data_IF_992970463843
#
_entry.id   IF_992970463843
#
_cell.length_a   1.000
_cell.length_b   1.000
_cell.length_c   1.000
_cell.angle_alpha   90.00
_cell.angle_beta   90.00
_cell.angle_gamma   90.00
#
_symmetry.space_group_name_H-M   'P 1'
#
loop_
_entity.id
_entity.type
_entity.pdbx_description
1 polymer ?
#
# COMPACT_ATOMS: atom_id res chain seq x y z
N UNK A 1 -12.00 11.62 10.93
CA UNK A 1 -11.16 12.33 9.94
C UNK A 1 -10.36 13.05 10.73
N UNK A 2 -9.27 12.66 10.16
CA UNK A 2 -8.53 13.54 11.61
C UNK A 2 -7.18 14.17 11.18
N UNK A 3 -6.72 14.97 10.89
CA UNK A 3 -5.18 15.47 9.96
C UNK A 3 -3.98 15.21 11.02
N UNK A 4 -3.14 14.39 10.21
CA UNK A 4 -2.08 13.71 11.39
C UNK A 4 -0.79 14.01 10.20
N UNK A 5 0.00 13.74 10.95
CA UNK A 5 1.88 13.92 10.29
C UNK A 5 2.10 12.20 10.05
N UNK A 6 2.96 12.26 8.93
CA UNK A 6 3.65 10.52 9.01
C UNK A 6 4.12 10.44 10.23
N UNK A 7 5.05 11.07 10.85
CA UNK A 7 5.64 10.56 11.97
C UNK A 7 4.85 10.11 13.12
N UNK A 8 3.49 10.46 13.18
CA UNK A 8 2.42 10.01 13.82
C UNK A 8 1.67 8.90 13.63
N UNK A 9 1.93 8.36 12.62
CA UNK A 9 1.50 7.10 12.31
C UNK A 9 2.64 6.28 12.93
N UNK A 10 3.58 6.69 13.18
CA UNK A 10 4.68 5.28 13.89
C UNK A 10 5.01 5.77 14.91
N UNK A 11 4.17 6.91 15.56
CA UNK A 11 4.68 6.96 17.30
C UNK A 11 3.61 6.18 17.88
N UNK A 12 2.97 5.47 17.40
CA UNK A 12 2.28 4.48 17.58
C UNK A 12 2.32 3.06 18.44
N UNK A 13 1.92 2.42 19.28
CA UNK A 13 2.18 1.30 19.79
C UNK A 13 1.16 0.27 18.92
N UNK A 14 1.93 0.54 17.61
CA UNK A 14 0.42 -0.91 16.72
C UNK A 14 1.54 -0.68 15.47
N UNK A 15 1.14 -2.27 15.10
CA UNK A 15 1.39 -2.25 13.65
C UNK A 15 0.75 -2.71 12.74
N UNK A 16 1.02 -2.41 11.90
CA UNK A 16 0.25 -2.19 10.34
C UNK A 16 0.10 -3.21 9.26
N UNK A 17 -0.94 -3.69 8.75
CA UNK A 17 -1.20 -4.66 8.24
C UNK A 17 -1.76 -4.70 7.10
N UNK A 18 -1.34 -5.05 5.63
CA UNK A 18 -2.13 -4.89 4.66
C UNK A 18 -2.55 -6.28 4.42
N UNK A 19 -4.36 -6.16 4.35
CA UNK A 19 -4.88 -7.94 4.35
C UNK A 19 -4.32 -8.21 2.84
N UNK A 20 -4.44 -9.60 2.62
CA UNK A 20 -4.40 -10.62 2.10
C UNK A 20 -5.78 -10.35 0.88
N UNK A 21 -6.52 -9.35 0.88
CA UNK A 21 -7.55 -8.72 0.26
C UNK A 21 -6.91 -7.82 -0.47
N UNK A 22 -6.07 -7.23 0.01
CA UNK A 22 -5.43 -5.89 -0.85
C UNK A 22 -4.38 -6.09 -1.98
N UNK A 23 -4.33 -5.49 -3.13
CA UNK A 23 -3.56 -5.91 -3.71
C UNK A 23 -1.93 -5.44 -3.58
N UNK A 24 -1.15 -6.81 -3.95
CA UNK A 24 0.48 -6.83 -3.45
C UNK A 24 0.83 -5.21 -3.66
N UNK A 25 2.34 -4.88 -3.66
CA UNK A 25 2.77 -3.60 -4.14
C UNK A 25 2.85 -3.58 -5.63
N UNK A 26 2.47 -2.12 -6.29
CA UNK A 26 2.14 -1.88 -7.81
C UNK A 26 2.47 -0.65 -8.10
N UNK A 27 3.31 0.21 -7.21
CA UNK A 27 3.80 1.31 -7.72
C UNK A 27 4.89 1.28 -9.01
N UNK A 28 4.99 1.61 -9.71
CA UNK A 28 6.10 1.62 -10.93
C UNK A 28 6.95 3.21 -11.01
N UNK A 29 7.09 3.08 -12.27
CA UNK A 29 8.41 4.18 -12.29
C UNK A 29 7.57 6.00 -12.23
N UNK A 30 6.73 5.83 -12.74
CA UNK A 30 6.38 6.92 -12.42
C UNK A 30 5.65 7.92 -11.33
N UNK A 31 5.11 6.75 -10.48
CA UNK A 31 4.54 6.82 -9.03
C UNK A 31 6.03 7.03 -7.89
N UNK A 32 6.73 6.89 -8.11
CA UNK A 32 8.23 6.55 -7.36
C UNK A 32 9.18 7.59 -7.91
N UNK A 33 9.16 8.01 -9.12
CA UNK A 33 9.95 9.57 -9.94
C UNK A 33 8.82 10.67 -9.15
N UNK A 34 8.02 10.48 -9.32
CA UNK A 34 6.69 11.63 -8.49
C UNK A 34 6.81 12.12 -7.17
N UNK A 35 7.15 10.96 -6.62
CA UNK A 35 7.56 11.31 -4.90
C UNK A 35 8.91 11.70 -4.64
N UNK A 36 9.82 11.29 -5.60
CA UNK A 36 11.47 12.18 -5.43
C UNK A 36 11.21 13.68 -6.07
N UNK A 37 10.33 13.89 -6.96
CA UNK A 37 10.11 15.14 -7.23
C UNK A 37 9.29 16.24 -6.40
N UNK A 38 8.50 15.58 -5.73
CA UNK A 38 7.54 16.20 -4.80
C UNK A 38 8.61 17.09 -3.77
N UNK A 39 9.39 15.46 -3.08
CA UNK A 39 10.10 16.14 -2.41
C UNK A 39 11.50 17.36 -2.78
N UNK A 40 11.93 17.41 -3.96
CA UNK A 40 12.65 18.25 -4.52
C UNK A 40 12.33 19.90 -4.58
N UNK A 41 10.51 19.38 -4.93
CA UNK A 41 9.77 20.77 -5.23
C UNK A 41 8.89 21.24 -3.77
N UNK A 42 8.51 20.71 -2.41
CA UNK A 42 8.17 21.36 -1.60
C UNK A 42 8.84 22.14 -1.04
N UNK A 43 8.41 23.09 -0.55
CA UNK A 43 8.83 24.32 0.45
C UNK A 43 8.40 24.43 1.55
N UNK A 44 7.13 24.50 2.38
CA UNK A 44 6.86 24.39 3.37
C UNK A 44 6.02 23.01 3.69
N UNK A 45 4.67 22.58 2.65
CA UNK A 45 3.57 21.85 3.12
C UNK A 45 4.01 20.48 1.95
N UNK A 46 3.96 19.74 2.30
CA UNK A 46 3.48 18.32 1.76
C UNK A 46 2.78 17.44 2.38
N UNK A 47 1.45 17.23 1.62
CA UNK A 47 0.39 16.46 1.45
C UNK A 47 0.64 15.09 1.28
N UNK A 48 0.26 13.72 1.93
CA UNK A 48 0.68 12.25 1.33
C UNK A 48 -0.69 11.79 1.41
N UNK A 49 -1.64 12.52 1.29
CA UNK A 49 -3.29 11.65 0.71
C UNK A 49 -3.95 10.77 2.31
N UNK A 50 -4.07 10.77 1.67
CA UNK A 50 -5.01 10.01 2.97
C UNK A 50 -4.95 8.43 3.08
N UNK A 51 -5.25 7.85 4.17
CA UNK A 51 -5.07 6.16 5.07
C UNK A 51 -6.49 6.07 5.34
N UNK A 52 -7.16 4.53 5.16
CA UNK A 52 -7.85 4.27 5.74
C UNK A 52 -7.83 2.84 6.70
N UNK A 53 -7.70 3.07 7.94
CA UNK A 53 -7.45 1.76 8.97
C UNK A 53 -8.54 0.87 9.44
N UNK A 54 -9.06 0.07 9.57
CA UNK A 54 -9.66 -1.17 10.36
C UNK A 54 -8.85 -1.46 11.80
N UNK A 55 -9.47 -1.22 12.62
CA UNK A 55 -9.06 -1.29 14.14
C UNK A 55 -9.45 -2.60 14.03
N UNK A 56 -8.58 -3.54 14.59
CA UNK A 56 -8.75 -5.05 15.17
C UNK A 56 -9.22 -4.99 16.64
N UNK A 57 -9.51 -6.17 17.40
CA UNK A 57 -10.36 -5.96 18.36
C UNK A 57 -9.23 -5.97 19.68
N UNK A 58 -7.88 -6.33 19.53
CA UNK A 58 -7.12 -6.13 20.26
C UNK A 58 -6.37 -4.56 20.93
N UNK A 59 -6.97 -3.75 19.33
CA UNK A 59 -6.35 -2.60 18.94
C UNK A 59 -4.48 -2.21 18.77
N UNK A 60 -3.73 -3.69 18.79
CA UNK A 60 -2.50 -3.46 18.64
C UNK A 60 -2.24 -3.30 17.02
N UNK A 61 -3.11 -3.97 16.07
CA UNK A 61 -3.02 -3.97 14.84
C UNK A 61 -4.15 -3.18 14.27
N UNK A 62 -3.74 -2.67 13.28
CA UNK A 62 -4.31 -1.58 12.06
C UNK A 62 -4.18 -2.51 11.03
N UNK A 63 -5.40 -2.58 10.46
CA UNK A 63 -5.37 -3.10 9.06
C UNK A 63 -5.77 -2.22 8.12
N UNK A 64 -4.65 -2.10 7.17
CA UNK A 64 -4.55 -0.78 5.93
C UNK A 64 -5.75 -1.24 4.84
N UNK A 65 -7.00 -0.32 4.62
CA UNK A 65 -7.78 -0.60 3.88
C UNK A 65 -7.75 0.15 2.27
N UNK A 66 -7.06 1.12 3.00
CA UNK A 66 -6.57 2.19 1.91
C UNK A 66 -5.48 2.84 2.12
N UNK A 67 -4.48 3.50 1.20
CA UNK A 67 -3.15 3.93 1.30
C UNK A 67 -1.68 3.23 1.32
N UNK A 68 -2.25 1.37 1.26
CA UNK A 68 -1.14 0.47 0.85
C UNK A 68 0.10 0.94 0.18
N UNK A 69 -0.19 1.50 -0.94
CA UNK A 69 1.06 1.67 -1.44
C UNK A 69 1.92 3.01 -1.19
N UNK A 70 1.39 3.58 -1.07
CA UNK A 70 2.02 5.22 -0.14
C UNK A 70 2.49 4.71 1.43
N UNK A 71 1.82 4.07 1.89
CA UNK A 71 2.55 3.54 3.03
C UNK A 71 3.87 2.27 2.70
N UNK A 72 3.47 1.47 2.18
CA UNK A 72 5.29 0.89 1.95
C UNK A 72 6.18 1.41 1.06
N UNK A 73 5.95 2.05 0.29
CA UNK A 73 6.58 3.29 -0.44
C UNK A 73 7.30 4.42 0.26
N UNK A 74 6.74 4.79 1.82
CA UNK A 74 7.25 5.54 2.68
C UNK A 74 8.16 5.17 3.66
N UNK A 75 7.88 3.62 4.19
CA UNK A 75 8.85 2.77 4.76
C UNK A 75 10.11 1.98 3.86
N UNK A 76 9.97 1.73 2.54
CA UNK A 76 10.92 1.75 2.01
C UNK A 76 12.08 2.72 1.54
N UNK A 77 11.26 4.35 1.66
CA UNK A 77 11.82 5.51 1.59
C UNK A 77 12.90 5.75 2.52
N UNK A 78 12.30 5.04 3.74
CA UNK A 78 13.28 5.25 5.37
C UNK A 78 14.15 4.24 5.26
N UNK A 79 13.62 2.94 4.81
CA UNK A 79 15.02 2.00 4.85
C UNK A 79 16.64 2.75 3.95
N UNK A 80 16.17 3.12 2.62
CA UNK A 80 16.87 3.50 1.57
C UNK A 80 17.78 4.70 2.55
N UNK A 81 16.86 5.74 3.12
CA UNK A 81 17.74 6.83 3.66
C UNK A 81 18.53 6.14 4.64
N UNK A 82 18.25 5.05 6.06
CA UNK A 82 19.18 4.25 6.53
C UNK A 82 20.01 3.75 6.10
N UNK A 83 19.91 3.56 4.82
CA UNK A 83 21.13 2.58 4.42
C UNK A 83 22.17 3.76 3.54
N UNK A 84 21.58 4.73 3.54
CA UNK A 84 22.76 5.89 2.41
C UNK A 84 23.34 6.61 3.51
N UNK A 85 22.94 6.96 4.49
CA UNK A 85 23.14 7.46 5.70
C UNK A 85 24.68 6.24 6.33
N UNK A 86 24.15 5.29 6.57
CA UNK A 86 25.25 4.06 6.98
C UNK A 86 26.60 4.21 5.82
N UNK A 87 26.19 3.69 4.81
CA UNK A 87 27.20 3.64 3.80
C UNK A 87 27.83 4.45 3.61
N UNK A 88 26.99 5.91 3.45
CA UNK A 88 28.25 6.91 2.54
C UNK A 88 28.67 7.71 3.91
N UNK A 89 28.09 7.91 5.61
CA UNK A 89 28.27 9.18 6.21
C UNK A 89 28.94 8.06 7.48
N UNK A 90 28.94 7.31 7.83
CA UNK A 90 29.34 6.03 8.83
C UNK A 90 30.67 6.65 9.80
N UNK A 91 31.42 7.46 9.44
CA UNK A 91 32.48 8.32 9.79
C UNK A 91 32.45 9.65 10.46
N UNK A 92 31.22 10.20 10.13
CA UNK A 92 30.76 11.10 10.94
C UNK A 92 29.81 10.97 12.15
N UNK A 93 30.19 11.45 13.12
CA UNK A 93 29.69 11.47 14.29
C UNK A 93 28.16 11.12 14.92
N UNK A 94 27.36 11.72 14.20
CA UNK A 94 25.74 11.70 14.08
C UNK A 94 25.22 10.61 13.51
N UNK A 95 25.80 10.07 12.30
CA UNK A 95 24.79 9.35 11.62
C UNK A 95 24.49 8.01 12.14
N UNK A 96 25.43 7.30 13.31
CA UNK A 96 25.16 6.18 13.87
C UNK A 96 23.42 6.59 14.95
N UNK A 97 22.92 7.77 15.35
CA UNK A 97 22.04 7.91 15.98
C UNK A 97 20.82 8.24 14.91
N UNK A 98 21.39 8.39 13.48
CA UNK A 98 20.05 9.02 12.37
C UNK A 98 19.84 7.32 12.20
N UNK A 99 20.81 6.24 11.91
CA UNK A 99 20.53 5.44 11.33
C UNK A 99 19.91 4.45 13.02
N UNK A 100 20.22 4.69 13.72
CA UNK A 100 18.82 4.24 15.10
C UNK A 100 18.01 4.71 15.26
N UNK A 101 17.65 5.95 14.97
CA UNK A 101 16.66 6.40 14.91
C UNK A 101 15.33 6.45 14.09
N UNK A 102 16.35 6.26 13.13
CA UNK A 102 14.89 5.65 11.77
C UNK A 102 14.65 4.50 11.72
N UNK A 103 15.57 3.57 11.89
CA UNK A 103 15.66 2.05 12.33
C UNK A 103 14.44 1.67 13.37
N UNK A 104 14.04 2.44 14.53
CA UNK A 104 13.53 2.11 15.92
C UNK A 104 12.39 2.94 15.63
N UNK A 105 12.19 3.95 15.00
CA UNK A 105 11.17 4.80 14.33
C UNK A 105 10.12 4.12 13.28
N UNK A 106 10.62 3.80 12.05
CA UNK A 106 10.11 3.97 11.12
C UNK A 106 9.83 2.40 10.52
N UNK A 107 10.59 1.70 10.71
CA UNK A 107 11.08 0.09 10.52
C UNK A 107 10.88 -0.90 11.01
N UNK A 108 11.20 -1.07 12.72
CA UNK A 108 10.77 -1.69 13.49
C UNK A 108 10.40 -1.39 15.12
N UNK A 109 9.37 -1.90 15.60
CA UNK A 109 8.95 -1.63 16.52
C UNK A 109 10.63 -2.13 17.56
N UNK A 110 10.70 -0.90 19.01
CA UNK A 110 11.73 -1.29 19.86
C UNK A 110 11.74 -2.22 20.72
N UNK A 111 10.63 -2.42 21.31
CA UNK A 111 10.28 -3.59 21.99
C UNK A 111 9.99 -5.00 21.41
N UNK A 112 9.38 -5.37 20.58
CA UNK A 112 9.62 -6.58 19.80
C UNK A 112 10.64 -6.95 18.72
N UNK A 113 11.08 -5.77 18.08
CA UNK A 113 11.75 -6.12 17.18
C UNK A 113 11.10 -6.30 15.53
N UNK A 114 9.80 -6.12 16.09
CA UNK A 114 8.54 -6.51 14.69
C UNK A 114 8.83 -5.23 13.61
N UNK A 115 8.59 -5.56 12.49
CA UNK A 115 8.43 -4.72 11.52
C UNK A 115 7.42 -4.02 11.44
N UNK A 116 6.94 -2.37 11.88
CA UNK A 116 5.92 -1.74 11.52
C UNK A 116 5.19 -1.83 10.78
N UNK A 117 5.13 -2.24 9.46
CA UNK A 117 4.67 -2.57 8.65
C UNK A 117 4.62 -4.50 7.83
N UNK A 118 3.67 -4.82 7.92
CA UNK A 118 3.55 -6.10 6.86
C UNK A 118 2.51 -6.01 6.00
N UNK A 119 3.74 -6.26 4.69
CA UNK A 119 3.07 -6.53 3.35
C UNK A 119 1.82 -7.68 3.12
N UNK A 120 1.06 -8.03 2.29
CA UNK A 120 0.27 -9.14 2.03
C UNK A 120 1.34 -10.07 1.93
N UNK A 121 0.50 -11.21 2.32
CA UNK A 121 1.45 -12.57 2.83
C UNK A 121 2.96 -13.07 1.91
N UNK A 122 2.46 -13.25 0.60
CA UNK A 122 3.66 -13.57 -0.20
C UNK A 122 4.66 -12.57 -0.18
N UNK A 123 4.44 -11.24 -0.56
CA UNK A 123 5.93 -11.06 -0.55
C UNK A 123 6.28 -10.25 0.87
N UNK A 124 5.28 -10.47 2.21
CA UNK A 124 6.17 -10.61 3.13
C UNK A 124 7.28 -10.80 3.88
N UNK A 125 7.76 -11.73 3.08
CA UNK A 125 9.35 -12.41 3.63
C UNK A 125 10.11 -11.89 2.71
N UNK A 126 10.03 -11.25 1.87
CA UNK A 126 10.72 -10.75 0.86
C UNK A 126 10.98 -9.02 1.24
N UNK A 127 9.67 -8.99 1.58
CA UNK A 127 9.54 -7.08 2.27
C UNK A 127 10.68 -6.82 3.28
N UNK A 128 10.52 -8.14 4.11
CA UNK A 128 11.74 -8.02 5.26
C UNK A 128 12.85 -7.94 5.28
N UNK A 129 13.60 -9.02 4.10
CA UNK A 129 14.81 -9.37 3.79
C UNK A 129 15.38 -7.86 2.83
N UNK A 130 14.80 -7.54 1.91
CA UNK A 130 15.09 -6.73 0.70
C UNK A 130 15.08 -5.15 1.24
N UNK A 131 13.73 -5.19 2.25
CA UNK A 131 13.49 -3.89 2.62
C UNK A 131 14.22 -3.07 3.78
N UNK A 132 13.78 -4.14 4.92
CA UNK A 132 13.95 -3.51 6.34
C UNK A 132 15.46 -4.35 6.79
N UNK A 133 15.42 -5.46 6.51
CA UNK A 133 17.15 -5.57 7.33
C UNK A 133 17.90 -5.70 6.08
N UNK A 134 17.92 -5.95 4.85
CA UNK A 134 18.89 -5.31 3.71
C UNK A 134 20.28 -6.34 3.54
N UNK A 135 19.73 -7.40 4.37
CA UNK A 135 20.72 -8.77 4.33
C UNK A 135 21.19 -9.14 3.69
N UNK A 136 21.21 -9.58 2.20
CA UNK A 136 21.53 -9.63 1.17
C UNK A 136 21.20 -11.14 0.55
N UNK A 137 19.91 -11.91 1.39
CA UNK A 137 18.98 -12.79 1.70
C UNK A 137 18.50 -13.09 -0.06
N UNK A 138 19.00 -14.02 -0.63
CA UNK A 138 18.13 -13.92 -2.33
C UNK A 138 17.29 -14.58 -2.27
N UNK A 139 16.46 -14.24 -2.13
CA UNK A 139 14.95 -14.97 -2.47
C UNK A 139 14.43 -14.25 -4.20
N UNK A 140 13.79 -15.56 -4.49
CA UNK A 140 13.74 -15.77 -5.90
C UNK A 140 12.58 -14.44 -6.39
N UNK A 141 12.91 -13.57 -7.55
CA UNK A 141 11.86 -12.83 -7.55
C UNK A 141 11.09 -13.53 -8.74
N UNK A 142 9.80 -14.16 -7.78
CA UNK A 142 8.78 -14.91 -9.01
C UNK A 142 7.41 -14.01 -9.28
N UNK A 143 7.14 -13.04 -8.45
CA UNK A 143 6.13 -12.16 -8.91
C UNK A 143 6.86 -10.70 -9.06
N UNK A 144 5.37 -10.03 -10.01
CA UNK A 144 5.79 -8.74 -9.53
C UNK A 144 6.02 -7.98 -9.36
N UNK A 145 5.35 -8.03 -7.77
CA UNK A 145 4.59 -6.93 -7.00
C UNK A 145 6.25 -7.32 -5.88
N UNK A 146 7.04 -8.51 -6.03
CA UNK A 146 8.52 -8.36 -5.58
C UNK A 146 9.84 -7.62 -6.07
N UNK A 147 9.30 -7.60 -7.54
CA UNK A 147 10.11 -6.72 -8.32
C UNK A 147 9.88 -5.49 -8.73
N UNK A 148 9.04 -5.09 -8.26
CA UNK A 148 8.53 -3.80 -8.16
C UNK A 148 9.00 -3.05 -6.94
N UNK A 149 8.86 -3.71 -5.39
CA UNK A 149 9.42 -3.63 -4.60
C UNK A 149 10.80 -3.35 -4.44
N UNK A 150 11.61 -3.76 -5.07
CA UNK A 150 13.19 -4.30 -5.48
C UNK A 150 13.20 -2.74 -6.13
N UNK A 151 12.66 -2.72 -7.63
CA UNK A 151 12.63 -1.56 -8.62
C UNK A 151 12.86 -0.51 -7.59
N UNK A 152 12.13 -0.03 -6.65
CA UNK A 152 11.42 1.24 -5.75
C UNK A 152 12.08 1.33 -5.01
N UNK A 153 13.17 0.35 -4.09
CA UNK A 153 14.48 -0.01 -3.37
C UNK A 153 15.83 0.80 -4.19
N UNK A 154 16.06 0.32 -5.32
CA UNK A 154 17.13 0.42 -6.43
C UNK A 154 17.14 2.01 -6.95
N UNK A 155 15.83 2.29 -7.19
CA UNK A 155 15.74 3.77 -8.03
C UNK A 155 16.19 4.79 -6.55
N UNK A 156 15.27 4.77 -5.49
CA UNK A 156 15.85 5.51 -4.27
C UNK A 156 17.02 5.45 -3.55
N UNK A 157 17.71 4.36 -3.75
CA UNK A 157 19.52 3.86 -3.33
C UNK A 157 20.31 4.73 -4.48
N UNK A 158 19.25 4.81 -5.78
CA UNK A 158 20.47 5.21 -7.01
C UNK A 158 20.38 7.05 -6.98
N UNK A 159 19.39 7.19 -6.52
CA UNK A 159 19.08 8.61 -6.06
C UNK A 159 19.68 9.41 -4.67
N UNK A 160 19.75 8.42 -4.11
CA UNK A 160 20.70 8.91 -2.81
C UNK A 160 21.53 8.77 -3.10
N UNK A 161 22.87 8.16 -3.99
CA UNK A 161 23.65 7.81 -3.75
C UNK A 161 24.40 9.59 -4.12
N UNK A 162 23.45 9.91 -5.12
CA UNK A 162 23.94 11.69 -5.86
C UNK A 162 23.56 12.45 -4.75
N UNK A 163 22.70 12.62 -3.62
CA UNK A 163 22.33 13.51 -2.87
C UNK A 163 23.67 14.40 -1.61
N UNK A 164 23.18 15.08 -1.29
CA UNK A 164 24.37 15.72 0.09
C UNK A 164 23.70 14.94 1.36
N UNK A 165 24.22 14.95 2.37
CA UNK A 165 23.54 14.73 3.26
C UNK A 165 22.79 15.59 3.87
N UNK A 166 23.20 16.73 3.80
CA UNK A 166 21.93 17.47 4.61
C UNK A 166 20.65 17.48 3.12
N UNK A 167 20.66 17.57 1.90
CA UNK A 167 19.70 17.26 0.88
C UNK A 167 18.79 15.61 2.04
N UNK A 168 19.51 14.52 2.07
CA UNK A 168 19.25 13.82 2.91
C UNK A 168 18.26 14.07 4.05
N UNK A 169 18.69 14.49 5.10
CA UNK A 169 18.10 15.44 6.48
C UNK A 169 17.23 15.94 5.89
N UNK A 170 16.90 16.94 5.02
CA UNK A 170 15.91 17.73 4.57
C UNK A 170 14.78 16.55 4.04
N UNK A 171 14.90 15.99 3.49
CA UNK A 171 13.87 15.19 3.24
C UNK A 171 13.47 14.27 4.20
N UNK A 172 14.10 13.74 5.01
CA UNK A 172 13.79 13.12 6.10
C UNK A 172 12.71 13.71 6.92
N UNK A 173 12.85 15.28 6.97
CA UNK A 173 12.43 16.16 7.60
C UNK A 173 10.32 15.70 7.03
N UNK A 174 10.86 16.65 5.72
CA UNK A 174 9.34 16.44 5.20
C UNK A 174 8.64 15.57 4.95
N UNK A 175 9.50 14.17 5.21
CA UNK A 175 8.12 13.01 5.30
C UNK A 175 7.65 12.83 6.44
N UNK A 176 8.56 13.24 7.07
CA UNK A 176 8.29 13.24 8.86
C UNK A 176 7.05 14.45 9.25
N UNK A 177 6.94 15.36 8.27
CA UNK A 177 6.38 16.60 8.84
C UNK A 177 5.07 16.24 7.99
N UNK A 178 5.14 15.76 6.54
CA UNK A 178 4.25 15.41 5.47
C UNK A 178 2.69 15.16 6.14
N UNK A 179 1.46 15.77 5.85
CA UNK A 179 0.04 15.75 6.28
C UNK A 179 -0.66 14.44 5.67
N UNK A 180 -0.94 13.69 6.37
CA UNK A 180 -2.17 12.99 6.09
C UNK A 180 -3.32 13.35 6.27
N UNK A 181 -4.48 12.49 5.93
CA UNK A 181 -5.64 11.98 6.58
C UNK A 181 -6.13 11.13 7.08
N UNK A 182 -6.45 10.55 8.37
CA UNK A 182 -6.63 9.15 8.93
C UNK A 182 -8.49 9.18 8.82
N UNK A 183 -8.59 7.92 8.46
CA UNK A 183 -9.36 7.26 8.61
C UNK A 183 -9.63 6.03 9.70
N UNK A 184 -10.28 6.01 10.36
CA UNK A 184 -10.47 4.83 11.61
C UNK A 184 -11.21 4.17 11.63
N UNK A 185 -12.21 3.03 11.28
CA UNK A 185 -13.37 2.42 11.74
C UNK A 185 -12.85 1.29 12.20
N UNK A 186 -14.34 0.33 12.94
CA UNK A 186 -14.35 -0.48 13.70
C UNK A 186 -15.26 -1.70 12.98
N UNK A 187 -15.85 -1.63 12.25
CA UNK A 187 -16.67 -2.34 11.40
C UNK A 187 -16.38 -2.27 9.70
N UNK A 188 -16.12 -3.50 9.18
CA UNK A 188 -15.94 -3.54 7.92
C UNK A 188 -16.43 -3.09 6.88
N UNK A 189 -18.32 -3.15 7.39
CA UNK A 189 -19.01 -2.25 6.26
C UNK A 189 -18.67 -0.69 6.39
N UNK A 190 -18.35 0.04 7.34
CA UNK A 190 -18.41 1.12 7.43
C UNK A 190 -16.93 1.27 6.37
N UNK A 191 -15.91 0.39 7.06
CA UNK A 191 -14.67 0.80 5.63
C UNK A 191 -14.96 0.39 4.25
N UNK A 192 -15.88 -0.49 3.92
CA UNK A 192 -16.31 -0.52 2.36
C UNK A 192 -17.07 0.26 2.04
N UNK A 193 -17.66 1.21 2.83
CA UNK A 193 -18.59 2.28 2.51
C UNK A 193 -17.75 3.55 2.30
N UNK A 194 -16.64 3.50 3.03
CA UNK A 194 -15.57 5.02 2.89
C UNK A 194 -14.77 4.47 1.88
N UNK A 195 -14.48 3.32 1.82
CA UNK A 195 -13.58 2.89 0.30
C UNK A 195 -13.78 3.29 -1.02
N UNK A 196 -15.13 3.39 -1.55
CA UNK A 196 -16.10 3.08 -2.42
C UNK A 196 -16.60 4.43 -2.81
N UNK A 197 -16.52 5.09 -1.46
CA UNK A 197 -16.73 6.95 -1.98
C UNK A 197 -15.74 7.28 -1.99
N UNK A 198 -14.56 6.99 -1.67
CA UNK A 198 -12.93 8.03 -1.44
C UNK A 198 -12.47 7.64 -3.23
N UNK A 199 -12.60 6.37 -3.82
CA UNK A 199 -12.16 5.97 -4.81
C UNK A 199 -13.06 6.14 -6.08
N UNK A 200 -14.26 6.81 -5.62
CA UNK A 200 -14.51 7.57 -7.12
C UNK A 200 -14.20 8.98 -7.39
N UNK A 201 -13.34 9.51 -6.28
CA UNK A 201 -12.42 10.67 -6.69
C UNK A 201 -10.81 10.42 -7.11
N UNK A 202 -10.38 9.83 -6.87
CA UNK A 202 -8.88 9.70 -6.88
C UNK A 202 -8.64 8.85 -8.37
N UNK A 203 -6.86 9.32 -8.70
CA UNK A 203 -5.93 8.11 -9.47
C UNK A 203 -6.79 7.00 -9.58
N UNK A 204 -6.43 5.85 -11.32
CA UNK A 204 -6.87 4.91 -11.60
C UNK A 204 -6.32 3.75 -10.98
N UNK A 205 -7.68 3.17 -10.56
CA UNK A 205 -7.75 1.88 -9.46
C UNK A 205 -7.11 1.08 -10.98
N UNK A 206 -6.91 -0.41 -10.85
CA UNK A 206 -7.04 -1.03 -11.59
C UNK A 206 -8.59 -1.22 -11.39
N UNK A 207 -9.09 -2.19 -12.94
CA UNK A 207 -10.44 -2.64 -13.08
C UNK A 207 -10.84 -3.19 -12.29
N UNK A 208 -10.19 -4.13 -11.62
CA UNK A 208 -10.59 -5.25 -10.67
C UNK A 208 -10.56 -4.21 -9.35
N UNK A 209 -9.83 -3.50 -8.72
CA UNK A 209 -10.15 -2.75 -7.66
C UNK A 209 -11.68 -2.08 -8.03
N UNK A 210 -11.66 -1.13 -8.81
CA UNK A 210 -12.84 -0.32 -9.01
C UNK A 210 -14.01 -1.10 -8.93
N UNK A 211 -14.34 -2.55 -9.47
CA UNK A 211 -15.12 -3.65 -9.14
C UNK A 211 -15.28 -4.11 -7.58
N UNK A 212 -14.26 -4.19 -7.19
CA UNK A 212 -14.25 -4.70 -5.22
C UNK A 212 -15.25 -3.29 -4.73
N UNK A 213 -14.61 -2.11 -5.37
CA UNK A 213 -15.51 -0.81 -4.56
C UNK A 213 -16.75 -0.74 -4.99
N UNK A 214 -16.87 -1.15 -6.32
CA UNK A 214 -18.55 -1.14 -6.36
C UNK A 214 -19.52 -2.54 -5.61
N UNK A 215 -18.74 -3.41 -5.68
CA UNK A 215 -19.29 -4.67 -5.27
C UNK A 215 -19.87 -4.35 -3.48
N UNK A 216 -18.70 -3.60 -3.08
CA UNK A 216 -18.53 -3.03 -1.77
C UNK A 216 -19.53 -2.40 -1.44
N UNK A 217 -19.92 -0.98 -2.49
CA UNK A 217 -21.43 -0.13 -2.23
C UNK A 217 -22.42 -0.77 -2.24
N UNK A 218 -22.62 -1.84 -3.14
CA UNK A 218 -24.15 -2.49 -3.11
C UNK A 218 -24.02 -3.33 -2.29
N UNK A 219 -23.35 -3.52 -1.31
CA UNK A 219 -23.97 -4.66 -0.20
C UNK A 219 -23.54 -3.80 0.99
N UNK A 220 -23.22 -2.48 0.98
CA UNK A 220 -23.43 -1.00 2.14
C UNK A 220 -25.04 -0.92 1.74
N UNK A 221 -25.52 -0.83 0.68
CA UNK A 221 -26.40 -0.02 -0.05
C UNK A 221 -27.21 -1.27 0.43
N UNK A 222 -27.06 -2.85 0.35
CA UNK A 222 -28.78 -3.49 0.11
C UNK A 222 -28.39 -4.63 1.04
N UNK A 223 -27.48 -4.90 1.78
CA UNK A 223 -26.87 -5.67 2.94
C UNK A 223 -27.73 -6.06 4.13
N UNK A 224 -28.02 -4.63 4.55
CA UNK A 224 -28.73 -4.79 5.48
C UNK A 224 -28.30 -5.41 6.91
N UNK A 225 -28.87 -6.46 7.57
CA UNK A 225 -28.42 -7.17 8.89
C UNK A 225 -27.01 -8.64 8.54
N UNK A 226 -26.93 -8.19 7.25
CA UNK A 226 -25.92 -9.72 6.82
C UNK A 226 -24.91 -8.75 6.45
N UNK A 227 -24.41 -7.37 6.28
CA UNK A 227 -23.15 -6.76 5.37
C UNK A 227 -22.24 -7.07 5.70
N UNK A 228 -21.61 -7.73 6.92
CA UNK A 228 -20.28 -7.88 7.57
C UNK A 228 -20.29 -9.33 6.88
N UNK A 229 -21.48 -10.23 6.90
CA UNK A 229 -20.74 -11.31 6.38
C UNK A 229 -20.91 -11.54 4.92
N UNK A 230 -21.71 -10.48 3.59
CA UNK A 230 -21.15 -10.50 2.70
C UNK A 230 -20.03 -9.85 2.38
N UNK A 231 -19.47 -8.38 3.20
CA UNK A 231 -17.81 -8.08 3.17
C UNK A 231 -17.14 -9.25 3.38
N UNK A 232 -17.15 -9.72 4.55
CA UNK A 232 -16.20 -10.91 4.95
C UNK A 232 -16.05 -11.90 3.20
N UNK A 233 -17.24 -12.21 2.56
CA UNK A 233 -17.67 -13.15 1.57
C UNK A 233 -16.37 -12.48 0.50
N UNK A 234 -16.92 -11.31 0.31
CA UNK A 234 -16.90 -10.48 -1.27
C UNK A 234 -14.89 -10.33 -0.70
N UNK A 235 -14.19 -10.04 0.30
CA UNK A 235 -12.89 -10.05 0.54
C UNK A 235 -12.32 -11.10 0.17
N UNK A 236 -12.50 -12.31 1.20
CA UNK A 236 -12.04 -13.91 0.89
C UNK A 236 -12.18 -13.97 -0.50
N UNK A 237 -13.28 -13.69 -1.80
CA UNK A 237 -13.10 -13.95 -3.18
C UNK A 237 -11.86 -13.40 -3.43
N UNK A 238 -12.08 -12.04 -3.16
CA UNK A 238 -10.57 -11.28 -3.67
C UNK A 238 -9.28 -11.85 -2.99
N UNK A 239 -9.14 -12.09 -2.35
CA UNK A 239 -7.94 -12.68 -1.53
C UNK A 239 -7.96 -13.90 -2.78
N UNK A 240 -8.60 -14.84 -3.09
CA UNK A 240 -8.44 -16.07 -3.86
C UNK A 240 -7.85 -15.76 -5.25
N UNK A 241 -8.43 -14.51 -5.76
CA UNK A 241 -7.95 -13.94 -7.01
C UNK A 241 -6.87 -13.57 -7.33
N UNK A 242 -6.57 -12.29 -6.26
CA UNK A 242 -4.78 -11.80 -6.01
C UNK A 242 -3.82 -12.85 -5.54
N UNK A 243 -4.17 -13.80 -5.08
CA UNK A 243 -3.30 -15.38 -5.06
C UNK A 243 -3.16 -15.72 -6.09
N UNK A 244 -4.24 -16.04 -7.06
CA UNK A 244 -4.50 -16.75 -8.16
C UNK A 244 -3.46 -15.90 -9.91
N UNK A 245 -3.71 -14.42 -9.47
CA UNK A 245 -2.94 -13.18 -10.50
C UNK A 245 -1.05 -13.76 -9.94
N UNK A 246 -1.20 -13.64 -8.58
CA UNK A 246 0.45 -13.82 -8.47
C UNK A 246 0.90 -15.00 -8.90
N UNK A 247 0.22 -16.23 -8.67
CA UNK A 247 0.75 -17.35 -9.38
C UNK A 247 0.47 -17.96 -10.60
N UNK A 248 -0.63 -17.24 -11.31
CA UNK A 248 -0.47 -17.15 -13.06
C UNK A 248 0.14 -16.18 -13.76
N UNK A 249 0.60 -14.97 -13.12
CA UNK A 249 1.66 -14.19 -13.86
C UNK A 249 0.66 -13.41 -15.21
N UNK A 250 -0.84 -13.37 -14.83
CA UNK A 250 -2.07 -12.93 -15.50
C UNK A 250 -2.06 -12.20 -15.16
N UNK A 251 -2.22 -10.40 -16.29
CA UNK A 251 -2.74 -9.45 -15.92
C UNK A 251 -3.84 -9.20 -15.22
N UNK A 252 -4.19 -8.21 -14.10
CA UNK A 252 -5.23 -8.35 -13.25
C UNK A 252 -6.27 -7.71 -14.33
N UNK A 253 -6.53 -6.45 -15.64
CA UNK A 253 -7.01 -6.64 -16.44
C UNK A 253 -7.55 -7.61 -17.32
N UNK A 254 -6.64 -8.67 -17.70
CA UNK A 254 -7.05 -9.57 -18.28
C UNK A 254 -8.04 -10.31 -17.64
N UNK A 255 -7.84 -10.96 -16.54
CA UNK A 255 -8.81 -11.72 -15.60
C UNK A 255 -10.07 -11.44 -15.82
N UNK A 256 -10.60 -10.03 -15.81
CA UNK A 256 -12.12 -9.23 -15.83
C UNK A 256 -12.60 -9.59 -17.70
N UNK A 257 -11.85 -9.09 -18.36
CA UNK A 257 -11.91 -9.52 -19.55
C UNK A 257 -11.95 -11.21 -19.80
N UNK A 258 -11.49 -12.04 -19.55
CA UNK A 258 -11.67 -12.96 -19.91
C UNK A 258 -13.17 -14.51 -18.86
N UNK A 259 -12.55 -13.52 -17.87
CA UNK A 259 -14.33 -13.84 -17.11
C UNK A 259 -15.76 -13.65 -17.58
N UNK A 260 -15.36 -12.41 -18.04
CA UNK A 260 -16.56 -11.74 -18.69
C UNK A 260 -16.76 -12.17 -19.98
N UNK A 261 -15.79 -12.67 -20.81
CA UNK A 261 -16.09 -13.53 -21.70
C UNK A 261 -17.04 -14.58 -21.74
N UNK A 262 -16.19 -15.36 -20.47
CA UNK A 262 -16.84 -16.72 -20.45
C UNK A 262 -18.02 -17.25 -19.99
N UNK A 263 -18.64 -16.06 -19.16
CA UNK A 263 -19.62 -15.99 -18.08
C UNK A 263 -20.94 -15.03 -19.21
N UNK A 264 -20.61 -14.11 -19.87
CA UNK A 264 -21.56 -13.38 -20.69
C UNK A 264 -21.91 -13.83 -21.91
N UNK A 265 -23.21 -14.54 -22.31
CA UNK A 265 -23.38 -15.18 -23.64
C UNK A 265 -23.04 -13.78 -24.84
N UNK A 266 -23.04 -13.24 -24.21
CA UNK A 266 -22.70 -12.16 -25.46
C UNK A 266 -21.24 -11.68 -26.24
N UNK A 267 -21.14 -13.02 -26.53
CA UNK A 267 -19.53 -13.06 -27.86
C UNK A 267 -17.93 -11.93 -27.15
N UNK A 268 -17.19 -12.16 -27.58
CA UNK A 268 -15.90 -11.98 -28.15
C UNK A 268 -15.46 -10.23 -28.27
N UNK A 269 -16.48 -9.50 -28.03
CA UNK A 269 -15.92 -8.21 -28.86
C UNK A 269 -16.27 -7.60 -27.17
N UNK A 270 -15.81 -7.43 -25.71
CA UNK A 270 -16.02 -6.17 -24.94
C UNK A 270 -15.08 -5.68 -25.02
N UNK A 271 -15.66 -3.85 -25.21
CA UNK A 271 -14.29 -3.23 -24.90
C UNK A 271 -13.69 -2.67 -23.89
N UNK A 272 -15.33 -2.78 -23.21
CA UNK A 272 -14.95 -2.46 -21.52
C UNK A 272 -15.93 -3.37 -20.43
N UNK A 273 -15.11 -4.22 -19.85
CA UNK A 273 -15.96 -5.03 -19.42
C UNK A 273 -16.24 -5.35 -18.20
N UNK A 274 -15.69 -3.70 -17.61
CA UNK A 274 -15.88 -3.04 -16.17
C UNK A 274 -17.41 -2.63 -15.91
N UNK A 275 -17.68 -2.11 -16.83
CA UNK A 275 -18.74 -1.57 -17.49
C UNK A 275 -19.87 -2.26 -17.67
N UNK A 276 -19.94 -3.73 -19.00
CA UNK A 276 -20.61 -4.68 -18.44
C UNK A 276 -21.20 -5.26 -17.22
N UNK A 277 -20.04 -5.58 -16.66
CA UNK A 277 -20.52 -6.43 -15.54
C UNK A 277 -20.99 -5.43 -14.35
N UNK A 278 -20.67 -4.17 -14.25
CA UNK A 278 -21.19 -3.12 -13.40
C UNK A 278 -23.04 -2.99 -13.81
N UNK A 279 -23.36 -2.92 -14.74
CA UNK A 279 -24.73 -2.70 -15.70
C UNK A 279 -25.52 -3.96 -15.43
N UNK A 280 -24.60 -5.38 -15.31
CA UNK A 280 -25.23 -6.80 -14.96
C UNK A 280 -25.93 -6.72 -13.89
N UNK A 281 -24.86 -6.77 -12.37
CA UNK A 281 -25.36 -6.34 -11.55
C UNK A 281 -26.33 -5.73 -10.84
N UNK A 282 -26.62 -4.58 -11.73
CA UNK A 282 -27.54 -3.17 -11.75
C UNK A 282 -28.97 -3.95 -12.23
N UNK A 283 -28.96 -4.64 -12.93
CA UNK A 283 -30.36 -4.93 -13.85
C UNK A 283 -30.87 -6.21 -13.09
N UNK A 284 -29.87 -6.92 -12.09
CA UNK A 284 -30.48 -7.56 -11.25
C UNK A 284 -30.99 -7.79 -10.16
N UNK A 285 -31.81 -6.49 -10.32
CA UNK A 285 -32.61 -5.97 -8.94
C UNK A 285 -34.43 -6.44 -9.15
#
# INVERSE_FOLDING_TARGET
MEASKVKALFYRDVRYVIPSYQRAYSWEGQQREQFIEDLRDVSDKYYLGHFLFEKTDNGSVLCLIDGQQRLTTIVIFFSCLRHAFFKRFSTEGDTKKICDYIDRRYLRDQDTEQPHLATVENDNVFFIHEIIDRDGFDEMIDTSSKKRIRDCREYFDSVFEKESKDTLLKWLKIVEEATVTEYHVTKKSEAAQIFAFQNDRGKSLSNLEVLKSFFMLQIYLRGEKRQEEYVNDLNNSFSEIYESIVKTKVKEDDILRYFWMAFSKYGYNTENPLSEIKAYFKSKE
#
